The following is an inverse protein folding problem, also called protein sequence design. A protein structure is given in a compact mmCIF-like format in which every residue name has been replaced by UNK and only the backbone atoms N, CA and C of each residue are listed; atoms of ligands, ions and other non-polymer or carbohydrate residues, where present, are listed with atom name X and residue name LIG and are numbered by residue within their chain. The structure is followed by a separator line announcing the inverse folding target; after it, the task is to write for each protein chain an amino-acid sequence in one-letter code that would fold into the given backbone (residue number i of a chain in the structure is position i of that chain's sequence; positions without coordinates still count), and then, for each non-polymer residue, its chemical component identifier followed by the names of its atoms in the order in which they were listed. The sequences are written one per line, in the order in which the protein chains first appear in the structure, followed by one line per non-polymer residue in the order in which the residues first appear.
data_IF_260486052400
#
_entry.id   IF_260486052400
#
_cell.length_a   1.000
_cell.length_b   1.000
_cell.length_c   1.000
_cell.angle_alpha   90.00
_cell.angle_beta   90.00
_cell.angle_gamma   90.00
#
_symmetry.space_group_name_H-M   'P 1'
#
loop_
_entity.id
_entity.type
_entity.pdbx_description
1 polymer ?
#
# COMPACT_ATOMS: atom_id res chain seq x y z
N UNK A 1 -13.33 16.60 14.02
CA UNK A 1 -11.98 15.36 13.47
C UNK A 1 -12.83 14.36 13.32
N UNK A 2 -13.82 13.98 14.15
CA UNK A 2 -14.48 12.62 14.22
C UNK A 2 -15.33 12.37 12.70
N UNK A 3 -16.09 13.32 12.28
CA UNK A 3 -17.19 13.21 11.00
C UNK A 3 -16.37 12.33 9.90
N UNK A 4 -15.30 12.78 9.27
CA UNK A 4 -14.80 12.14 8.53
C UNK A 4 -14.26 10.68 8.42
N UNK A 5 -13.92 10.36 9.48
CA UNK A 5 -13.17 8.99 9.75
C UNK A 5 -14.33 7.41 10.26
N UNK A 6 -15.69 8.51 10.85
CA UNK A 6 -17.13 7.78 11.05
C UNK A 6 -17.82 7.01 10.11
N UNK A 7 -17.01 8.23 8.68
CA UNK A 7 -18.19 7.71 6.78
C UNK A 7 -17.41 7.06 6.27
N UNK A 8 -15.66 7.15 6.37
CA UNK A 8 -14.66 5.86 5.84
C UNK A 8 -14.93 4.30 6.39
N UNK A 9 -14.81 4.65 7.73
CA UNK A 9 -15.68 3.28 8.42
C UNK A 9 -16.50 2.69 8.17
N UNK A 10 -17.74 3.24 7.95
CA UNK A 10 -19.17 3.20 7.38
C UNK A 10 -18.78 2.26 5.84
N UNK A 11 -17.63 3.46 5.16
CA UNK A 11 -17.59 2.86 3.85
C UNK A 11 -17.28 1.38 3.76
N UNK A 12 -15.90 1.32 4.28
CA UNK A 12 -15.12 0.02 4.33
C UNK A 12 -16.01 -1.11 5.07
N UNK A 13 -16.98 -1.08 6.16
CA UNK A 13 -17.48 -1.72 6.92
C UNK A 13 -18.80 -2.43 5.88
N UNK A 14 -19.58 -1.36 4.53
CA UNK A 14 -19.90 -2.23 3.77
C UNK A 14 -19.49 -3.25 3.05
N UNK A 15 -18.20 -2.80 3.07
CA UNK A 15 -17.05 -3.82 2.68
C UNK A 15 -16.93 -5.23 3.15
N UNK A 16 -17.03 -5.50 4.34
CA UNK A 16 -16.98 -6.26 4.89
C UNK A 16 -15.67 -6.21 5.52
N UNK A 17 -14.64 -4.86 5.22
CA UNK A 17 -13.92 -4.47 6.23
C UNK A 17 -13.89 -3.60 7.40
N UNK A 18 -12.62 -4.13 8.04
CA UNK A 18 -12.37 -3.20 9.41
C UNK A 18 -10.96 -2.85 9.63
N UNK A 19 -10.39 -1.58 10.13
CA UNK A 19 -9.73 -0.99 10.01
C UNK A 19 -8.76 -1.57 11.27
N UNK A 20 -7.71 -1.82 11.08
CA UNK A 20 -6.62 -2.27 12.12
C UNK A 20 -5.96 -0.90 11.94
N UNK A 21 -5.48 0.15 13.26
CA UNK A 21 -4.79 0.84 13.14
C UNK A 21 -3.25 0.30 13.85
N UNK A 22 -2.65 1.67 12.71
CA UNK A 22 -1.10 1.27 13.22
C UNK A 22 -0.79 2.29 13.45
N UNK A 23 0.58 2.67 14.00
CA UNK A 23 1.14 3.32 14.17
C UNK A 23 1.77 4.73 13.17
N UNK A 24 1.35 6.25 13.38
CA UNK A 24 0.75 6.71 13.00
C UNK A 24 2.70 7.92 12.38
N UNK A 25 3.67 6.90 12.05
CA UNK A 25 4.96 7.81 11.86
C UNK A 25 4.88 6.98 10.01
N UNK A 26 6.87 7.79 9.85
CA UNK A 26 6.72 7.38 8.89
C UNK A 26 6.89 5.96 7.87
N UNK A 27 6.77 4.88 8.86
CA UNK A 27 6.61 3.66 8.77
C UNK A 27 5.45 3.01 8.21
N UNK A 28 4.17 3.84 8.71
CA UNK A 28 2.97 3.24 8.56
C UNK A 28 2.69 2.55 7.47
N UNK A 29 2.61 2.50 6.17
CA UNK A 29 3.04 1.86 4.87
C UNK A 29 3.61 0.25 5.37
N UNK A 30 4.92 0.31 5.55
CA UNK A 30 5.62 -0.90 6.09
C UNK A 30 4.73 -1.74 6.84
N UNK A 31 4.87 -0.52 8.27
CA UNK A 31 3.83 -1.29 9.18
C UNK A 31 2.63 -1.88 9.09
N UNK A 32 1.95 -1.31 7.73
CA UNK A 32 0.66 -2.09 7.52
C UNK A 32 0.78 -3.65 6.42
N UNK A 33 2.37 -3.32 6.18
CA UNK A 33 2.10 -4.63 5.19
C UNK A 33 2.85 -5.61 6.53
N UNK A 34 3.51 -5.46 7.32
CA UNK A 34 4.13 -6.31 7.97
C UNK A 34 2.86 -6.79 9.03
N UNK A 35 1.92 -5.85 9.77
CA UNK A 35 0.35 -6.36 10.08
C UNK A 35 -0.11 -7.29 9.29
N UNK A 36 -0.14 -7.05 8.01
CA UNK A 36 -1.13 -7.83 7.37
C UNK A 36 0.02 -9.57 7.05
N UNK A 37 1.05 -9.23 6.55
CA UNK A 37 2.06 -10.38 6.63
C UNK A 37 2.21 -11.15 7.31
N UNK A 38 2.66 -11.02 9.37
CA UNK A 38 2.85 -11.92 10.32
C UNK A 38 2.37 -11.33 11.34
N UNK A 39 1.18 -10.37 11.55
CA UNK A 39 0.28 -10.02 12.46
C UNK A 39 1.31 -9.39 13.22
N UNK A 40 1.98 -8.68 12.84
CA UNK A 40 3.08 -8.03 14.10
C UNK A 40 3.56 -6.67 13.08
N UNK A 41 2.91 -5.02 13.12
CA UNK A 41 3.72 -4.11 12.56
C UNK A 41 4.87 -3.48 13.19
N UNK A 42 5.66 -4.24 14.28
CA UNK A 42 7.00 -4.04 14.63
C UNK A 42 7.83 -4.36 13.74
N UNK A 43 7.57 -5.20 12.45
CA UNK A 43 8.52 -5.77 11.34
C UNK A 43 8.80 -4.97 10.44
N UNK A 44 8.16 -3.98 10.19
CA UNK A 44 8.02 -2.54 9.28
C UNK A 44 9.30 -2.49 8.48
N UNK A 45 10.63 -2.64 9.86
CA UNK A 45 12.03 -2.24 9.36
C UNK A 45 12.26 -3.82 8.24
N UNK A 46 12.25 -4.53 8.34
CA UNK A 46 12.62 -5.79 7.78
C UNK A 46 12.20 -5.54 6.30
N UNK A 47 10.35 -4.88 6.24
CA UNK A 47 9.44 -4.47 4.92
C UNK A 47 10.24 -3.57 4.30
N UNK A 48 11.24 -2.38 4.92
CA UNK A 48 11.16 -1.21 4.80
C UNK A 48 12.85 -2.07 3.86
N UNK A 49 13.44 -2.39 4.49
CA UNK A 49 15.23 -2.67 3.80
C UNK A 49 14.70 -3.99 2.43
N UNK A 50 13.56 -4.63 2.33
CA UNK A 50 13.36 -5.91 1.16
C UNK A 50 12.84 -5.16 0.14
N UNK A 51 11.81 -3.56 0.37
CA UNK A 51 11.54 -3.30 -0.76
C UNK A 51 12.45 -2.30 -1.17
N UNK A 52 13.53 -1.51 -0.41
CA UNK A 52 14.22 -0.71 -1.03
C UNK A 52 15.38 -1.02 -1.49
N UNK A 53 15.89 -2.82 -0.97
CA UNK A 53 17.12 -3.61 -1.98
C UNK A 53 16.54 -3.88 -2.97
N UNK A 54 15.13 -4.17 -3.20
CA UNK A 54 14.48 -4.64 -4.43
C UNK A 54 14.70 -3.43 -5.54
N UNK A 55 14.05 -2.46 -5.01
CA UNK A 55 13.98 -1.13 -5.78
C UNK A 55 15.40 -0.95 -6.40
N UNK A 56 16.83 -1.12 -5.22
CA UNK A 56 17.90 -0.88 -5.93
C UNK A 56 18.46 -2.00 -6.67
N UNK A 57 18.18 -2.98 -6.99
CA UNK A 57 18.82 -4.38 -7.57
C UNK A 57 17.96 -4.14 -8.68
N UNK A 58 16.47 -3.34 -8.98
CA UNK A 58 15.97 -3.22 -10.42
C UNK A 58 15.93 -1.90 -10.97
N UNK A 59 17.21 -1.41 -10.42
CA UNK A 59 17.39 0.46 -10.96
C UNK A 59 16.96 0.92 -12.10
N UNK A 60 16.85 -0.29 -13.31
CA UNK A 60 16.22 0.48 -15.18
C UNK A 60 14.87 0.34 -14.89
N UNK A 61 13.71 0.22 -13.65
CA UNK A 61 12.79 0.01 -13.53
C UNK A 61 12.50 1.15 -12.59
N UNK A 62 13.04 1.20 -11.51
CA UNK A 62 12.87 2.94 -11.06
C UNK A 62 13.13 3.91 -11.25
N UNK A 63 14.86 3.79 -11.23
CA UNK A 63 15.57 5.31 -11.62
C UNK A 63 14.23 6.13 -12.31
N UNK A 64 13.75 6.07 -13.66
CA UNK A 64 13.53 6.56 -14.90
C UNK A 64 11.58 7.64 -13.34
N UNK A 65 11.40 7.00 -12.77
CA UNK A 65 10.23 7.67 -12.00
C UNK A 65 10.85 8.46 -10.71
N UNK A 66 12.22 8.93 -10.55
CA UNK A 66 12.55 9.39 -9.37
C UNK A 66 12.12 10.86 -10.32
N UNK A 67 12.23 12.17 -9.28
CA UNK A 67 12.30 13.55 -9.80
C UNK A 67 13.57 13.79 -10.82
N UNK A 68 13.52 14.62 -11.06
CA UNK A 68 14.44 15.31 -12.61
C UNK A 68 15.49 15.90 -11.72
N UNK A 69 14.97 16.42 -10.18
CA UNK A 69 16.66 16.97 -9.62
C UNK A 69 16.96 16.20 -8.22
N UNK A 70 16.37 14.79 -8.89
CA UNK A 70 16.60 14.01 -7.22
C UNK A 70 17.94 12.90 -7.93
N UNK A 71 18.87 12.44 -7.08
CA UNK A 71 19.75 11.49 -7.90
C UNK A 71 18.98 10.46 -7.44
N UNK A 72 19.17 8.63 -7.87
CA UNK A 72 18.69 7.80 -7.69
C UNK A 72 19.27 7.10 -6.43
N UNK A 73 20.22 7.25 -6.20
CA UNK A 73 20.87 6.94 -5.23
C UNK A 73 20.81 7.57 -3.78
N UNK A 74 20.75 8.76 -4.13
CA UNK A 74 20.23 9.43 -2.92
C UNK A 74 19.18 9.63 -1.93
N UNK A 75 18.49 9.19 -3.76
CA UNK A 75 16.82 8.91 -3.00
C UNK A 75 16.60 7.15 -2.36
N UNK A 76 17.17 6.44 -2.93
CA UNK A 76 17.70 4.78 -2.08
C UNK A 76 17.94 5.03 -0.90
N UNK A 77 19.07 6.35 -0.69
CA UNK A 77 19.41 5.93 0.63
C UNK A 77 18.08 6.82 1.95
N UNK A 78 17.69 7.87 1.43
CA UNK A 78 16.72 8.57 1.98
C UNK A 78 15.69 7.48 2.49
N UNK A 79 15.16 6.71 1.55
CA UNK A 79 14.15 5.66 2.02
C UNK A 79 14.97 4.48 2.60
N UNK A 80 15.47 4.37 3.01
CA UNK A 80 16.41 3.19 3.73
C UNK A 80 16.20 4.00 5.50
N UNK A 81 16.32 5.40 5.44
CA UNK A 81 15.63 5.74 6.65
C UNK A 81 14.34 5.40 7.34
N UNK A 82 14.57 5.25 8.65
CA UNK A 82 13.19 4.88 9.49
C UNK A 82 12.59 6.07 9.83
N UNK A 83 11.26 6.28 9.65
CA UNK A 83 10.48 7.50 9.28
C UNK A 83 10.25 8.34 8.17
N UNK A 84 10.66 7.50 6.59
CA UNK A 84 10.55 8.03 5.63
C UNK A 84 9.18 7.84 5.05
N UNK A 85 8.66 8.10 4.75
CA UNK A 85 6.91 7.65 3.85
C UNK A 85 7.04 7.01 2.81
N UNK A 86 6.65 5.96 2.59
CA UNK A 86 6.82 5.43 1.26
C UNK A 86 5.80 5.94 0.18
N UNK A 87 6.31 6.04 -1.01
CA UNK A 87 5.43 6.52 -2.35
C UNK A 87 5.11 5.57 -2.93
N UNK A 88 5.01 5.78 -4.47
CA UNK A 88 4.48 4.47 -5.44
C UNK A 88 5.60 3.83 -5.99
N UNK A 89 6.76 3.81 -5.51
CA UNK A 89 7.85 2.57 -6.09
C UNK A 89 8.02 2.05 -4.81
N UNK A 90 7.73 2.42 -3.54
CA UNK A 90 8.27 1.29 -2.90
C UNK A 90 6.85 0.54 -2.47
N UNK A 91 5.55 0.67 -2.79
CA UNK A 91 3.94 0.39 -3.03
C UNK A 91 4.00 -0.92 -4.23
N UNK A 92 5.02 -0.38 -5.42
CA UNK A 92 5.08 -1.32 -6.45
C UNK A 92 5.88 -2.24 -6.41
N UNK A 93 7.51 -1.88 -5.77
CA UNK A 93 8.10 -2.94 -5.25
C UNK A 93 7.99 -3.75 -3.90
N UNK A 94 7.17 -3.43 -2.80
CA UNK A 94 6.36 -4.48 -2.11
C UNK A 94 5.34 -5.10 -2.80
N UNK A 95 4.64 -5.01 -3.54
CA UNK A 95 3.76 -6.34 -4.19
C UNK A 95 4.79 -7.23 -4.81
N UNK A 96 5.55 -6.97 -5.63
CA UNK A 96 6.92 -8.02 -5.80
C UNK A 96 7.60 -8.41 -5.12
N UNK A 97 8.22 -8.09 -3.97
CA UNK A 97 8.80 -8.68 -3.43
C UNK A 97 8.41 -9.48 -2.09
N UNK A 98 7.22 -9.04 -1.97
CA UNK A 98 6.32 -10.09 -0.93
C UNK A 98 5.70 -10.89 -1.83
N UNK A 99 5.36 -10.43 -3.26
CA UNK A 99 4.67 -11.53 -3.75
C UNK A 99 3.17 -11.73 -4.13
N UNK A 100 2.68 -10.23 -3.53
CA UNK A 100 0.87 -9.95 -2.95
C UNK A 100 0.49 -9.02 -4.20
N UNK A 101 -0.72 -9.13 -4.25
CA UNK A 101 -1.41 -8.10 -4.58
C UNK A 101 -1.24 -6.44 -3.86
N UNK A 102 -1.72 -5.37 -4.01
CA UNK A 102 -2.11 -4.87 -2.81
C UNK A 102 -3.55 -3.81 -3.02
N UNK A 103 -4.18 -3.74 -2.53
CA UNK A 103 -5.28 -3.06 -2.83
C UNK A 103 -5.60 -1.96 -1.70
N UNK A 104 -5.90 -0.89 -2.00
CA UNK A 104 -5.76 1.02 -1.40
C UNK A 104 -7.02 1.33 -1.22
N UNK A 105 -7.58 1.11 -0.41
CA UNK A 105 -9.27 1.90 0.09
C UNK A 105 -8.54 3.93 0.07
N UNK A 106 -9.26 4.44 -0.29
CA UNK A 106 -9.50 5.68 -0.30
C UNK A 106 -10.51 6.26 -0.16
N UNK A 107 -11.07 7.55 1.24
CA UNK A 107 -12.40 7.67 1.26
C UNK A 107 -12.72 8.50 0.13
N UNK A 108 -13.68 8.38 -0.42
CA UNK A 108 -14.78 9.44 -1.59
C UNK A 108 -13.90 9.03 -3.17
N UNK A 109 -12.66 8.51 -2.96
CA UNK A 109 -12.25 8.14 -4.18
C UNK A 109 -12.40 6.33 -4.62
N UNK A 110 -11.88 6.20 -5.82
CA UNK A 110 -11.66 4.57 -6.08
C UNK A 110 -10.59 3.97 -5.66
N UNK A 111 -11.05 2.98 -5.48
CA UNK A 111 -9.82 2.09 -5.22
C UNK A 111 -8.90 1.82 -5.93
N UNK A 112 -7.37 1.98 -5.47
CA UNK A 112 -6.30 1.39 -6.32
C UNK A 112 -6.03 0.30 -5.90
N UNK A 113 -5.38 -0.93 -7.47
CA UNK A 113 -5.34 -1.79 -7.33
C UNK A 113 -3.93 -2.03 -7.72
N UNK A 114 -2.57 -2.63 -7.02
CA UNK A 114 -1.80 -2.98 -7.72
C UNK A 114 -2.09 -4.57 -7.81
N UNK A 115 -1.83 -5.04 -8.94
CA UNK A 115 -1.65 -6.34 -9.68
C UNK A 115 -0.85 -6.98 -10.47
N UNK A 116 0.47 -7.14 -9.58
CA UNK A 116 1.19 -7.86 -10.73
C UNK A 116 1.42 -9.10 -10.51
N UNK A 117 0.16 -10.18 -9.91
CA UNK A 117 0.29 -11.35 -9.92
C UNK A 117 -1.28 -11.98 -10.14
N UNK A 118 -1.38 -13.28 -10.40
CA UNK A 118 -2.82 -13.34 -10.71
C UNK A 118 -3.49 -13.92 -9.69
N UNK A 119 -4.92 -13.20 -9.43
CA UNK A 119 -6.01 -13.05 -7.91
C UNK A 119 -6.02 -14.34 -7.57
N UNK A 120 -5.97 -15.64 -8.69
CA UNK A 120 -6.10 -17.16 -7.88
C UNK A 120 -4.94 -17.59 -7.11
N UNK A 121 -4.12 -17.02 -7.08
CA UNK A 121 -2.82 -17.89 -6.06
C UNK A 121 -1.99 -16.79 -5.29
N UNK A 122 -2.75 -15.56 -5.59
CA UNK A 122 -1.93 -14.12 -5.36
C UNK A 122 -2.70 -13.90 -4.09
N UNK A 123 -2.05 -13.76 -2.96
CA UNK A 123 -3.00 -12.94 -2.00
C UNK A 123 -2.77 -11.38 -2.34
N UNK A 124 -4.00 -10.95 -1.61
CA UNK A 124 -3.97 -9.45 -1.74
C UNK A 124 -4.06 -8.73 -0.09
N UNK A 125 -3.39 -7.95 -0.02
CA UNK A 125 -3.09 -7.47 0.75
C UNK A 125 -4.09 -6.03 1.01
N UNK A 126 -4.62 -5.71 2.10
CA UNK A 126 -5.91 -4.44 1.99
C UNK A 126 -5.40 -3.43 3.15
N UNK A 127 -5.23 -2.23 1.99
CA UNK A 127 -4.87 -0.77 2.93
C UNK A 127 -6.17 0.35 3.09
N UNK A 128 -6.11 1.08 4.36
CA UNK A 128 -6.81 1.90 3.75
C UNK A 128 -5.73 3.54 3.87
N UNK A 129 -5.96 4.49 2.89
CA UNK A 129 -5.44 5.60 3.25
C UNK A 129 -6.17 6.81 3.27
N UNK A 130 -5.42 7.59 4.80
CA UNK A 130 -5.93 8.93 5.50
C UNK A 130 -5.75 9.91 4.59
N UNK A 131 -6.34 10.92 4.54
CA UNK A 131 -5.85 12.54 4.65
C UNK A 131 -4.59 12.93 3.56
N UNK A 132 -4.39 12.06 2.75
CA UNK A 132 -3.32 12.00 1.80
C UNK A 132 -1.48 11.52 2.74
N UNK A 133 -1.75 11.09 3.50
CA UNK A 133 -0.30 10.81 4.51
C UNK A 133 -0.41 9.74 5.53
N UNK A 134 -1.58 8.45 5.81
CA UNK A 134 -1.16 8.41 6.41
C UNK A 134 -2.12 6.56 6.10
N UNK A 135 -1.42 5.65 5.92
CA UNK A 135 -2.18 3.98 5.31
C UNK A 135 -2.43 3.43 7.12
N UNK A 136 -3.42 2.78 7.33
CA UNK A 136 -3.62 1.55 8.08
C UNK A 136 -3.79 0.17 7.45
N UNK A 137 -3.75 -0.77 8.10
CA UNK A 137 -4.10 -2.16 8.02
C UNK A 137 -5.66 -2.64 7.69
N UNK A 138 -5.91 -3.31 6.75
CA UNK A 138 -7.37 -3.79 6.71
C UNK A 138 -7.69 -4.78 7.06
N UNK A 139 -8.74 -5.86 7.20
CA UNK A 139 -8.89 -7.10 7.88
C UNK A 139 -10.40 -7.09 7.48
N UNK A 140 -10.95 -8.81 6.67
CA UNK A 140 -11.99 -8.73 7.15
C UNK A 140 -12.82 -9.09 8.41
N UNK A 141 -14.30 -8.36 8.39
CA UNK A 141 -15.14 -8.36 9.84
C UNK A 141 -15.24 -9.52 9.93
N UNK A 142 -15.07 -10.68 9.40
CA UNK A 142 -15.39 -11.81 9.72
C UNK A 142 -14.40 -12.94 10.30
N UNK A 143 -13.05 -12.44 10.16
CA UNK A 143 -11.41 -12.99 10.04
C UNK A 143 -11.21 -12.86 11.49
N UNK A 144 -12.25 -12.35 12.70
CA UNK A 144 -12.09 -12.51 13.96
C UNK A 144 -11.94 -13.84 14.93
N UNK A 145 -12.13 -14.64 14.40
CA UNK A 145 -12.02 -16.31 14.85
C UNK A 145 -10.46 -16.97 14.35
N UNK A 146 -9.77 -16.51 13.79
CA UNK A 146 -8.41 -16.96 13.41
C UNK A 146 -8.35 -18.09 12.55
N UNK A 147 -9.16 -18.04 11.42
CA UNK A 147 -8.91 -18.59 10.45
C UNK A 147 -8.75 -17.69 9.12
N UNK A 148 -7.43 -17.73 8.50
CA UNK A 148 -6.98 -16.95 7.60
C UNK A 148 -8.02 -17.70 6.13
N UNK A 149 -9.03 -17.11 5.69
CA UNK A 149 -9.79 -17.34 4.56
C UNK A 149 -9.68 -16.28 3.09
N UNK A 150 -8.87 -17.01 2.64
CA UNK A 150 -8.63 -16.17 1.20
C UNK A 150 -9.80 -16.67 0.52
N UNK A 151 -10.36 -15.71 0.34
CA UNK A 151 -11.29 -15.08 -0.76
C UNK A 151 -11.95 -13.75 -0.83
N UNK A 152 -11.99 -12.91 -1.46
CA UNK A 152 -13.08 -11.74 -1.81
C UNK A 152 -12.41 -11.77 -3.20
N UNK A 153 -13.18 -12.26 -4.21
CA UNK A 153 -12.64 -12.04 -5.64
C UNK A 153 -14.11 -10.92 -6.16
N UNK A 154 -13.60 -9.58 -5.98
CA UNK A 154 -14.50 -8.78 -6.93
C UNK A 154 -13.37 -8.57 -8.17
N UNK A 155 -14.07 -9.32 -9.44
CA UNK A 155 -13.56 -8.84 -10.45
C UNK A 155 -14.19 -7.89 -11.54
N UNK A 156 -12.88 -7.13 -11.78
CA UNK A 156 -13.63 -6.10 -13.17
C UNK A 156 -12.21 -5.44 -13.55
N UNK A 157 -11.71 -6.29 -14.71
CA UNK A 157 -11.13 -5.55 -15.73
C UNK A 157 -10.95 -4.62 -16.18
N UNK A 158 -9.90 -3.61 -16.20
CA UNK A 158 -9.43 -2.56 -17.47
C UNK A 158 -8.37 -2.23 -17.13
N UNK A 159 -7.60 -2.83 -17.88
CA UNK A 159 -6.16 -1.89 -18.60
C UNK A 159 -4.85 -1.28 -17.57
N UNK A 160 -3.90 -2.06 -18.15
CA UNK A 160 -3.00 -1.52 -17.31
C UNK A 160 -1.80 -0.28 -16.93
N UNK A 161 -2.52 0.72 -18.29
CA UNK A 161 -1.99 1.51 -19.11
C UNK A 161 -2.39 3.13 -17.75
N UNK A 162 -3.67 2.64 -17.51
CA UNK A 162 -4.54 3.66 -17.07
C UNK A 162 -4.40 4.35 -15.61
N UNK A 163 -3.76 2.83 -14.80
CA UNK A 163 -3.37 3.15 -13.51
C UNK A 163 -2.05 4.17 -12.98
N UNK A 164 -0.91 4.05 -13.62
CA UNK A 164 0.05 4.91 -13.74
C UNK A 164 0.06 6.53 -13.55
N UNK A 165 -0.98 7.02 -15.34
CA UNK A 165 -1.50 7.77 -14.93
C UNK A 165 -2.26 8.95 -13.87
N UNK A 166 -3.37 7.75 -13.08
CA UNK A 166 -4.15 8.02 -12.38
C UNK A 166 -3.38 8.58 -10.70
N UNK A 167 -2.65 7.71 -10.72
CA UNK A 167 -1.62 8.32 -9.38
C UNK A 167 -0.85 9.40 -9.48
N UNK A 168 0.10 9.17 -11.07
CA UNK A 168 0.72 10.76 -11.07
C UNK A 168 -0.32 12.10 -10.91
N UNK A 169 -1.40 11.81 -11.46
CA UNK A 169 -2.06 13.05 -11.17
C UNK A 169 -3.16 13.16 -9.67
N UNK A 170 -2.95 11.90 -9.04
CA UNK A 170 -3.70 12.32 -7.84
C UNK A 170 -2.77 12.71 -7.02
N UNK A 171 -1.21 12.45 -7.01
CA UNK A 171 0.11 13.28 -6.27
C UNK A 171 0.61 14.47 -7.12
N UNK A 172 0.47 15.18 -7.91
CA UNK A 172 1.09 16.17 -8.45
C UNK A 172 0.24 17.29 -8.41
N UNK A 173 -0.82 17.52 -6.85
CA UNK A 173 -1.76 18.28 -6.52
C UNK A 173 -2.61 19.17 -7.56
N UNK A 174 -2.76 18.60 -8.43
CA UNK A 174 -3.83 19.21 -9.61
C UNK A 174 -5.68 20.37 -8.69
N UNK A 175 -5.33 20.18 -8.22
CA UNK A 175 -6.25 21.46 -7.83
C UNK A 175 -6.36 22.88 -8.36
#
# INVERSE_FOLDING_TARGET
MGFFTDRFEAQLAALGLKIVPVVADGNCFFRAIADQLEGDEEQHAKYREMVVQYIIDHRENFEPFVEDDEIFDEYCSKMKESGTCAGNMEIQAASMVTRTNICIHIFSSPTVYIRNFDDRNARTLRLSYHNGEHYNSLTLVNDMDGQHSNRVSLVNNHGLLAYAQIFYNMLSGGW
#
